data_IF_516182821307
#
_entry.id   IF_516182821307
#
_cell.length_a   1.000
_cell.length_b   1.000
_cell.length_c   1.000
_cell.angle_alpha   90.00
_cell.angle_beta   90.00
_cell.angle_gamma   90.00
#
_symmetry.space_group_name_H-M   'P 1'
#
loop_
_entity.id
_entity.type
_entity.pdbx_description
1 polymer ?
#
# COMPACT_ATOMS: atom_id res chain seq x y z
N UNK A 1 2.42 -5.78 -1.07
CA UNK A 1 3.23 -4.85 -0.75
C UNK A 1 4.53 -5.01 -1.89
N UNK A 2 4.94 -4.12 -3.07
CA UNK A 2 6.13 -4.74 -3.42
C UNK A 2 7.05 -3.31 -3.88
N UNK A 3 8.13 -3.73 -3.80
CA UNK A 3 9.36 -2.61 -4.38
C UNK A 3 9.54 -2.31 -5.88
N UNK A 4 9.59 -1.44 -6.29
CA UNK A 4 10.24 -1.09 -7.76
C UNK A 4 12.01 -1.21 -8.01
N UNK A 5 12.26 -2.08 -8.70
CA UNK A 5 13.52 -2.39 -8.99
C UNK A 5 13.95 -2.30 -10.66
N UNK A 6 14.60 -2.55 -10.91
CA UNK A 6 15.92 -1.96 -12.36
C UNK A 6 15.09 -3.31 -12.98
N UNK A 7 14.39 -4.42 -12.98
CA UNK A 7 13.83 -5.53 -13.37
C UNK A 7 11.71 -5.78 -13.15
N UNK A 8 11.60 -4.64 -12.48
CA UNK A 8 10.05 -4.57 -11.69
C UNK A 8 10.30 -5.46 -10.28
N UNK A 9 8.72 -5.37 -10.26
CA UNK A 9 8.34 -5.57 -8.79
C UNK A 9 9.19 -6.56 -8.08
N UNK A 10 9.50 -6.12 -6.71
CA UNK A 10 10.21 -7.46 -5.80
C UNK A 10 8.82 -7.13 -4.46
N UNK A 11 8.54 -8.18 -4.43
CA UNK A 11 7.66 -9.07 -3.34
C UNK A 11 8.10 -8.38 -2.03
N UNK A 12 7.39 -7.65 -0.85
CA UNK A 12 8.32 -7.06 0.46
C UNK A 12 7.21 -8.23 1.37
N UNK A 13 5.92 -8.00 0.93
CA UNK A 13 5.19 -8.62 2.04
C UNK A 13 3.63 -8.33 1.97
N UNK A 14 2.38 -8.89 2.48
CA UNK A 14 1.15 -8.59 2.58
C UNK A 14 0.61 -8.78 3.82
N UNK A 15 -0.80 -8.66 4.24
CA UNK A 15 -1.32 -8.62 5.16
C UNK A 15 -2.74 -8.40 4.95
N UNK A 16 -3.87 -8.94 5.92
CA UNK A 16 -5.19 -8.80 6.01
C UNK A 16 -5.38 -7.56 6.97
N UNK A 17 -6.41 -6.71 6.58
CA UNK A 17 -6.92 -5.56 6.93
C UNK A 17 -7.55 -5.76 8.41
N UNK A 18 -7.58 -5.33 9.94
CA UNK A 18 -8.35 -6.04 10.81
C UNK A 18 -9.32 -5.47 10.86
N UNK A 19 -9.98 -5.41 11.84
CA UNK A 19 -12.12 -5.02 11.90
C UNK A 19 -11.88 -3.30 12.06
N UNK A 20 -10.98 -2.55 12.33
CA UNK A 20 -10.69 -1.13 11.84
C UNK A 20 -10.09 -0.72 10.96
N UNK A 21 -10.05 -1.55 10.03
CA UNK A 21 -9.24 -1.42 8.32
C UNK A 21 -8.08 -1.25 7.91
N UNK A 22 -7.33 -1.23 8.91
CA UNK A 22 -6.09 -1.12 9.70
C UNK A 22 -5.56 -2.35 8.89
N UNK A 23 -4.25 -2.55 8.30
CA UNK A 23 -3.11 -3.18 7.72
C UNK A 23 -2.63 -3.76 8.90
N UNK A 24 -1.93 -5.17 9.16
CA UNK A 24 -0.73 -5.29 9.21
C UNK A 24 0.19 -5.30 9.12
N UNK A 25 1.42 -5.54 9.63
CA UNK A 25 2.56 -5.13 9.40
C UNK A 25 3.40 -5.66 7.78
N UNK A 26 3.48 -5.22 6.57
CA UNK A 26 3.97 -4.93 4.97
C UNK A 26 5.08 -5.22 4.67
N UNK A 27 6.23 -5.17 5.67
CA UNK A 27 7.38 -5.52 6.12
C UNK A 27 8.35 -5.67 6.83
N UNK A 28 9.41 -6.62 6.38
CA UNK A 28 10.08 -6.82 7.99
C UNK A 28 10.39 -5.59 8.60
N UNK A 29 10.04 -5.92 9.83
CA UNK A 29 10.62 -4.77 11.19
C UNK A 29 12.02 -4.29 10.97
N UNK A 30 12.04 -2.72 10.32
CA UNK A 30 13.37 -2.44 9.85
C UNK A 30 13.10 -0.78 10.71
N UNK A 31 14.35 -0.16 10.87
CA UNK A 31 14.37 1.23 11.71
C UNK A 31 14.50 2.30 10.74
N UNK A 32 15.03 1.54 9.12
CA UNK A 32 15.03 2.42 8.07
C UNK A 32 14.17 1.87 6.70
N UNK A 33 13.68 2.17 6.36
CA UNK A 33 13.11 2.08 4.82
C UNK A 33 13.82 2.42 3.76
N UNK A 34 14.37 1.51 2.46
CA UNK A 34 14.81 2.28 1.56
C UNK A 34 14.36 2.82 1.06
N UNK A 35 14.93 3.63 0.45
CA UNK A 35 14.40 4.71 -1.04
C UNK A 35 14.20 4.39 -1.84
N UNK A 36 13.07 4.48 -2.73
CA UNK A 36 12.37 4.08 -4.47
C UNK A 36 11.04 4.33 -4.32
N UNK A 37 10.53 3.63 -5.10
CA UNK A 37 9.02 3.22 -5.69
C UNK A 37 9.11 2.10 -4.80
N UNK A 38 7.72 2.12 -4.14
CA UNK A 38 6.47 1.28 -4.14
C UNK A 38 5.23 1.01 -4.41
N UNK A 39 4.87 -0.05 -4.22
CA UNK A 39 3.47 -0.27 -4.54
C UNK A 39 2.69 -0.46 -3.32
N UNK A 40 1.34 0.13 -3.10
CA UNK A 40 0.27 -1.36 -2.24
C UNK A 40 -0.93 -2.01 -2.79
N UNK A 41 -1.48 -3.13 -3.07
CA UNK A 41 -2.07 -3.51 -3.58
C UNK A 41 -3.48 -3.67 -2.61
N UNK A 42 -4.59 -3.42 -2.62
CA UNK A 42 -5.53 -3.62 -1.87
C UNK A 42 -6.47 -4.38 -2.61
N UNK A 43 -6.73 -5.57 -1.88
CA UNK A 43 -8.33 -6.67 -3.13
C UNK A 43 -9.61 -6.25 -2.83
N UNK A 44 -9.82 -5.09 -3.07
CA UNK A 44 -10.82 -4.22 -3.19
C UNK A 44 -12.32 -5.28 -3.54
N UNK A 45 -12.30 -6.34 -4.60
CA UNK A 45 -12.95 -6.92 -5.21
C UNK A 45 -13.66 -8.40 -3.98
N UNK A 46 -12.98 -8.55 -3.12
CA UNK A 46 -13.27 -9.68 -2.29
C UNK A 46 -13.93 -8.76 -1.78
N UNK A 47 -13.89 -7.44 -0.96
CA UNK A 47 -14.32 -6.65 -0.20
C UNK A 47 -15.88 -6.38 -0.43
N UNK A 48 -15.90 -5.70 -1.53
CA UNK A 48 -17.12 -5.31 -2.55
C UNK A 48 -16.64 -5.85 -3.79
N UNK A 49 -17.88 -7.23 -3.98
CA UNK A 49 -17.59 -7.75 -5.23
C UNK A 49 -18.90 -7.46 -6.25
N UNK A 50 -19.58 -6.44 -5.94
CA UNK A 50 -20.46 -5.58 -6.80
C UNK A 50 -19.85 -4.12 -7.58
N UNK A 51 -18.75 -3.81 -6.60
CA UNK A 51 -18.27 -2.87 -6.87
C UNK A 51 -17.20 -2.91 -8.51
N UNK A 52 -16.79 -2.35 -8.78
CA UNK A 52 -16.07 -1.94 -10.30
C UNK A 52 -14.59 -2.17 -9.86
N UNK A 53 -14.35 -1.81 -9.23
CA UNK A 53 -12.51 -2.28 -9.46
C UNK A 53 -12.52 -3.64 -8.43
N UNK A 54 -11.80 -4.30 -9.35
CA UNK A 54 -11.11 -5.66 -9.02
C UNK A 54 -10.15 -5.69 -7.43
N UNK A 55 -9.63 -4.79 -7.48
CA UNK A 55 -8.26 -4.21 -7.20
C UNK A 55 -7.98 -2.84 -7.06
N UNK A 56 -7.65 -2.44 -6.34
CA UNK A 56 -6.63 -0.89 -6.15
C UNK A 56 -5.35 -1.14 -6.01
N UNK A 57 -4.26 -0.53 -6.88
CA UNK A 57 -3.04 -0.42 -6.64
C UNK A 57 -2.33 1.13 -6.60
N UNK A 58 -2.05 1.43 -5.78
CA UNK A 58 -1.44 2.39 -5.43
C UNK A 58 0.25 2.31 -5.37
N UNK A 59 1.20 3.27 -6.28
CA UNK A 59 2.34 3.39 -6.14
C UNK A 59 2.44 5.03 -5.75
N UNK A 60 3.78 4.72 -5.07
CA UNK A 60 4.28 6.06 -4.02
C UNK A 60 6.04 5.84 -3.99
N UNK A 61 6.64 7.40 -4.19
CA UNK A 61 7.98 7.63 -3.70
C UNK A 61 8.34 7.31 -2.50
N UNK A 62 9.19 7.03 -2.07
CA UNK A 62 10.08 7.23 -0.34
C UNK A 62 11.66 7.70 -0.68
N UNK A 63 11.50 8.62 -0.57
CA UNK A 63 12.79 10.26 -0.69
C UNK A 63 13.95 9.44 0.40
N UNK A 64 15.18 9.55 0.49
CA UNK A 64 16.13 9.52 0.99
C UNK A 64 15.99 10.74 2.35
N UNK A 65 15.29 11.38 2.27
CA UNK A 65 15.18 12.10 3.19
C UNK A 65 13.57 12.09 4.14
N UNK A 66 13.41 10.32 3.99
CA UNK A 66 11.72 10.26 4.21
C UNK A 66 12.23 8.62 4.79
N UNK A 67 13.72 8.85 4.81
CA UNK A 67 13.78 6.90 5.16
C UNK A 67 13.77 6.63 6.44
N UNK A 68 13.10 7.23 7.53
CA UNK A 68 12.83 7.13 8.88
C UNK A 68 11.91 7.59 9.18
N UNK A 69 10.75 8.17 7.82
CA UNK A 69 9.21 8.32 8.53
C UNK A 69 8.30 7.27 8.12
N UNK A 70 7.58 7.65 9.37
CA UNK A 70 6.29 6.32 8.83
C UNK A 70 5.48 6.77 7.76
N UNK A 71 4.99 5.70 7.14
CA UNK A 71 4.50 5.97 5.68
C UNK A 71 2.90 5.17 6.22
N UNK A 72 1.95 5.93 6.38
CA UNK A 72 0.83 5.85 6.19
C UNK A 72 -0.01 5.89 4.74
N UNK A 73 -0.60 5.31 4.37
CA UNK A 73 -1.24 5.19 2.90
C UNK A 73 -2.81 4.85 2.84
N UNK A 74 -3.58 5.70 3.57
CA UNK A 74 -4.97 4.95 3.28
C UNK A 74 -5.92 4.88 2.06
N UNK A 75 -6.83 3.87 1.85
CA UNK A 75 -7.64 4.06 0.69
C UNK A 75 -9.07 3.98 1.10
N UNK A 76 -9.82 4.67 0.56
CA UNK A 76 -11.04 5.37 1.09
C UNK A 76 -11.70 4.43 -0.32
N UNK A 77 -12.82 3.88 -0.71
CA UNK A 77 -13.39 3.03 -1.50
C UNK A 77 -15.03 2.91 -1.42
N UNK A 78 -15.65 3.18 -2.42
CA UNK A 78 -16.76 3.08 -2.74
C UNK A 78 -17.26 2.06 -3.96
N UNK A 79 -18.26 1.61 -4.03
CA UNK A 79 -18.09 0.74 -5.64
C UNK A 79 -18.01 1.32 -6.71
N UNK A 80 -17.75 2.54 -7.02
CA UNK A 80 -17.27 3.11 -8.08
C UNK A 80 -16.15 4.53 -8.16
N UNK A 81 -15.91 4.30 -7.01
CA UNK A 81 -14.72 5.56 -6.55
C UNK A 81 -14.08 5.05 -5.69
N UNK A 82 -12.92 5.48 -5.46
CA UNK A 82 -11.59 5.63 -4.88
C UNK A 82 -11.07 7.00 -4.66
N UNK A 83 -10.21 7.18 -3.47
CA UNK A 83 -9.26 8.20 -3.20
C UNK A 83 -8.39 7.87 -2.50
N UNK A 84 -7.18 8.29 -2.27
CA UNK A 84 -6.27 7.98 -1.31
C UNK A 84 -5.06 8.73 -1.56
N UNK A 85 -4.30 8.92 -0.15
CA UNK A 85 -3.11 9.85 0.22
C UNK A 85 -2.24 10.16 1.18
N UNK A 86 -1.47 10.60 1.59
CA UNK A 86 -0.40 10.61 2.18
C UNK A 86 -0.57 10.71 3.52
N UNK A 87 -0.99 9.87 4.62
CA UNK A 87 -1.60 10.03 5.84
C UNK A 87 -0.27 10.79 6.78
N UNK A 88 -0.47 11.57 7.58
CA UNK A 88 1.30 11.13 9.05
C UNK A 88 0.92 10.15 9.68
#
# INVERSE_FOLDING_TARGET
>A
MWRGDAGGWVYQGSSKTNTDGRSGQLTSIVDAVKPGIYRISFNTGEYNPSGFFPYVSIVFEIRESQKLEHFHVPLLVSPFSFSTYRGS
#
